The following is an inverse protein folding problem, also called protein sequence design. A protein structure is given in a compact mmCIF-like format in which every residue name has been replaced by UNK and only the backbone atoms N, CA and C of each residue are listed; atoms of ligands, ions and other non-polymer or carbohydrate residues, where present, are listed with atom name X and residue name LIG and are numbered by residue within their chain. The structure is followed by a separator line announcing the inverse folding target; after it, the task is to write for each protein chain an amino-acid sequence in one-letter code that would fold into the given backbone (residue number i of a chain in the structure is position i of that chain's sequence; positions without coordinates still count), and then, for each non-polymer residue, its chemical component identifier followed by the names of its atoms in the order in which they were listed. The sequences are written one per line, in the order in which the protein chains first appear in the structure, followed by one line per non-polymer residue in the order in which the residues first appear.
data_IF_193082717932
#
_entry.id   IF_193082717932
#
_cell.length_a   1.000
_cell.length_b   1.000
_cell.length_c   1.000
_cell.angle_alpha   90.00
_cell.angle_beta   90.00
_cell.angle_gamma   90.00
#
_symmetry.space_group_name_H-M   'P 1'
#
loop_
_entity.id
_entity.type
_entity.pdbx_description
1 polymer ?
#
# COMPACT_ATOMS: atom_id res chain seq x y z
N UNK A 1 -6.22 72.92 58.74
CA UNK A 1 -7.71 72.67 58.06
C UNK A 1 -7.54 73.69 57.17
N UNK A 2 -7.85 73.23 55.82
CA UNK A 2 -8.83 72.48 55.46
C UNK A 2 -8.42 71.10 54.36
N UNK A 3 -8.95 70.01 54.08
CA UNK A 3 -8.42 69.02 53.14
C UNK A 3 -9.79 68.82 52.55
N UNK A 4 -9.27 69.07 51.18
CA UNK A 4 -10.70 68.67 50.06
C UNK A 4 -10.51 67.19 49.27
N UNK A 5 -12.09 66.99 49.54
CA UNK A 5 -12.36 65.63 48.95
C UNK A 5 -12.05 65.24 47.50
N UNK A 6 -11.87 64.42 46.95
CA UNK A 6 -11.38 63.79 45.93
C UNK A 6 -11.81 62.01 45.47
N UNK A 7 -12.93 62.03 45.16
CA UNK A 7 -13.14 60.62 44.69
C UNK A 7 -12.61 59.67 43.48
N UNK A 8 -12.28 58.42 44.10
CA UNK A 8 -11.15 57.76 43.11
C UNK A 8 -12.36 56.47 42.73
N UNK A 9 -12.50 55.98 41.62
CA UNK A 9 -12.91 54.89 41.00
C UNK A 9 -11.72 53.71 41.16
N UNK A 10 -11.79 52.77 42.18
CA UNK A 10 -10.69 51.80 42.42
C UNK A 10 -10.82 51.05 41.17
N UNK A 11 -9.43 50.45 40.54
CA UNK A 11 -9.29 49.71 39.19
C UNK A 11 -9.13 48.52 40.29
N UNK A 12 -10.19 47.67 39.69
CA UNK A 12 -9.92 46.30 40.42
C UNK A 12 -8.64 45.67 39.66
N UNK A 13 -7.68 45.19 40.72
CA UNK A 13 -6.45 44.34 40.13
C UNK A 13 -6.08 42.84 40.53
N UNK A 14 -6.55 42.23 39.00
CA UNK A 14 -6.55 40.94 39.07
C UNK A 14 -5.60 40.25 38.96
N UNK A 15 -5.02 38.73 39.65
CA UNK A 15 -4.05 38.40 39.57
C UNK A 15 -3.84 38.10 38.16
N UNK A 16 -3.22 38.39 37.21
CA UNK A 16 -2.41 37.68 36.31
C UNK A 16 -3.01 38.08 35.15
N UNK A 17 -2.92 39.30 34.22
CA UNK A 17 -3.86 39.96 32.80
C UNK A 17 -3.21 38.95 31.88
N UNK A 18 -2.73 38.14 31.79
CA UNK A 18 -2.52 37.43 30.74
C UNK A 18 -2.21 35.35 31.10
N UNK A 19 -3.06 35.34 32.38
CA UNK A 19 -3.67 34.02 32.80
C UNK A 19 -4.76 33.35 32.19
N UNK A 20 -4.60 32.19 31.19
CA UNK A 20 -5.71 31.26 30.80
C UNK A 20 -6.87 30.90 32.51
N UNK A 21 -7.99 31.59 32.16
CA UNK A 21 -8.68 30.98 33.46
C UNK A 21 -8.77 29.60 33.22
N UNK A 22 -9.07 28.98 34.42
CA UNK A 22 -8.90 27.65 34.04
C UNK A 22 -10.33 27.18 34.81
N UNK A 23 -10.80 27.07 33.83
CA UNK A 23 -12.57 26.28 33.72
C UNK A 23 -12.52 24.69 34.32
N UNK A 24 -13.43 24.24 35.06
CA UNK A 24 -13.70 22.61 35.24
C UNK A 24 -14.08 22.16 34.17
N UNK A 25 -13.42 20.96 34.14
CA UNK A 25 -13.72 19.99 32.98
C UNK A 25 -15.22 19.76 33.18
N UNK A 26 -15.75 19.54 34.33
CA UNK A 26 -17.01 19.04 34.06
C UNK A 26 -17.77 19.78 33.09
N UNK A 27 -18.85 19.26 32.49
CA UNK A 27 -20.16 19.38 31.33
C UNK A 27 -21.18 20.79 32.19
N UNK A 28 -21.42 20.95 33.15
CA UNK A 28 -22.14 21.27 33.89
C UNK A 28 -21.17 22.46 34.63
N UNK A 29 -22.10 23.52 34.92
CA UNK A 29 -21.40 24.95 35.62
C UNK A 29 -20.98 24.70 37.11
N UNK A 30 -19.78 24.48 37.30
CA UNK A 30 -19.43 24.11 38.49
C UNK A 30 -19.02 25.25 39.50
N UNK A 31 -19.07 25.22 41.08
CA UNK A 31 -18.66 26.35 42.38
C UNK A 31 -17.40 26.99 41.23
N UNK A 32 -16.39 26.40 40.87
CA UNK A 32 -14.77 26.67 40.75
C UNK A 32 -15.18 27.44 39.39
N UNK A 33 -16.00 26.66 38.45
CA UNK A 33 -16.31 27.90 36.90
C UNK A 33 -16.99 29.28 37.62
N UNK A 34 -17.70 29.49 38.65
CA UNK A 34 -18.48 30.64 39.21
C UNK A 34 -17.49 31.58 39.98
N UNK A 35 -16.92 30.56 41.10
CA UNK A 35 -15.43 31.52 41.56
C UNK A 35 -14.40 32.15 40.72
N UNK A 36 -14.17 31.05 39.53
CA UNK A 36 -12.85 32.15 38.33
C UNK A 36 -13.72 32.83 37.52
N UNK A 37 -14.36 33.24 37.44
CA UNK A 37 -15.63 34.24 36.76
C UNK A 37 -15.85 35.43 37.59
N UNK A 38 -15.84 35.15 38.61
CA UNK A 38 -16.19 36.46 39.64
C UNK A 38 -14.76 36.98 40.18
N UNK A 39 -13.63 35.93 40.38
CA UNK A 39 -11.84 36.46 40.70
C UNK A 39 -12.36 36.52 42.26
N UNK A 40 -10.97 37.19 42.53
CA UNK A 40 -10.80 37.48 44.02
C UNK A 40 -11.84 37.93 45.17
N UNK A 41 -12.68 38.95 44.20
CA UNK A 41 -13.83 39.57 44.97
C UNK A 41 -14.57 38.97 44.90
N UNK A 42 -15.44 37.26 44.34
CA UNK A 42 -16.16 36.71 44.29
C UNK A 42 -17.25 37.19 45.91
N UNK A 43 -16.32 36.66 46.69
CA UNK A 43 -17.08 36.57 48.27
C UNK A 43 -17.79 37.69 48.58
N UNK A 44 -17.13 38.74 48.64
CA UNK A 44 -17.89 40.34 48.43
C UNK A 44 -19.21 40.49 47.50
N UNK A 45 -19.15 40.42 46.46
CA UNK A 45 -20.14 40.40 45.29
C UNK A 45 -21.33 39.30 45.70
N UNK A 46 -21.00 38.20 46.14
CA UNK A 46 -22.12 37.26 46.89
C UNK A 46 -22.61 37.53 47.48
N UNK A 47 -21.93 38.50 48.50
CA UNK A 47 -22.81 39.11 49.84
C UNK A 47 -23.54 40.34 49.57
N UNK A 48 -22.81 40.71 48.54
CA UNK A 48 -23.36 42.16 48.28
C UNK A 48 -24.65 41.87 47.49
N UNK A 49 -25.22 40.74 46.64
CA UNK A 49 -25.99 40.70 46.32
C UNK A 49 -27.22 39.92 47.18
N UNK A 50 -26.76 39.44 48.49
CA UNK A 50 -27.29 38.55 49.60
C UNK A 50 -27.94 36.96 48.53
N UNK A 51 -26.98 36.34 47.75
CA UNK A 51 -26.79 34.68 46.95
C UNK A 51 -25.83 33.92 47.78
N UNK A 52 -26.33 32.75 47.62
CA UNK A 52 -25.53 31.47 48.15
C UNK A 52 -24.97 31.47 46.81
N UNK A 53 -23.54 30.45 46.78
CA UNK A 53 -22.95 30.15 45.44
C UNK A 53 -23.74 28.81 45.08
N UNK A 54 -24.26 28.41 45.47
CA UNK A 54 -25.23 26.77 45.32
C UNK A 54 -26.52 27.31 44.89
N UNK A 55 -27.13 28.14 45.84
CA UNK A 55 -28.35 28.98 44.46
C UNK A 55 -28.11 30.00 43.37
N UNK A 56 -27.29 30.24 43.11
CA UNK A 56 -26.04 30.83 41.81
C UNK A 56 -25.85 30.15 40.74
N UNK A 57 -25.15 28.99 41.03
CA UNK A 57 -25.43 27.51 40.61
C UNK A 57 -26.52 26.94 39.54
N UNK A 58 -27.49 26.90 40.83
CA UNK A 58 -28.98 26.34 40.74
C UNK A 58 -29.16 27.60 39.76
N UNK A 59 -29.78 28.52 39.45
CA UNK A 59 -30.28 29.41 38.81
C UNK A 59 -29.51 29.48 37.27
N UNK A 60 -28.19 29.16 37.75
CA UNK A 60 -27.39 29.25 35.95
C UNK A 60 -27.99 27.66 35.53
N UNK A 61 -27.74 26.71 36.33
CA UNK A 61 -27.92 25.45 35.92
C UNK A 61 -29.41 25.17 35.66
N UNK A 62 -29.82 25.61 36.09
CA UNK A 62 -31.94 25.54 36.21
C UNK A 62 -32.43 26.97 35.01
N UNK A 63 -31.98 27.33 34.75
CA UNK A 63 -32.38 28.63 33.89
C UNK A 63 -31.68 29.10 33.17
N UNK A 64 -30.01 29.01 32.17
CA UNK A 64 -29.14 29.15 31.45
C UNK A 64 -28.86 28.50 30.53
N UNK A 65 -29.10 27.39 29.77
CA UNK A 65 -28.79 26.88 28.89
C UNK A 65 -29.62 25.55 28.10
N UNK A 66 -30.17 25.97 26.82
CA UNK A 66 -30.47 24.68 26.30
C UNK A 66 -29.14 24.92 25.32
N UNK A 67 -28.71 23.52 25.71
CA UNK A 67 -27.39 22.86 24.89
C UNK A 67 -28.48 21.61 24.10
N UNK A 68 -29.08 21.79 22.86
CA UNK A 68 -29.23 20.70 22.05
C UNK A 68 -28.19 19.72 22.19
N UNK A 69 -28.58 17.85 22.55
CA UNK A 69 -27.47 17.16 22.57
C UNK A 69 -27.12 16.99 21.26
N UNK A 70 -25.51 16.70 21.51
CA UNK A 70 -24.57 17.00 20.62
C UNK A 70 -24.98 15.29 19.87
N UNK A 71 -25.60 15.42 18.76
CA UNK A 71 -25.79 14.22 17.94
C UNK A 71 -24.40 13.45 17.58
N UNK A 72 -23.56 13.00 18.66
CA UNK A 72 -23.07 11.71 18.39
C UNK A 72 -23.32 11.33 17.58
N UNK A 73 -22.90 10.92 16.17
CA UNK A 73 -23.78 9.88 15.03
C UNK A 73 -22.50 8.22 15.25
N UNK A 74 -24.28 7.86 15.45
CA UNK A 74 -23.49 6.38 15.88
C UNK A 74 -23.21 5.91 14.61
N UNK A 75 -21.76 5.86 13.89
CA UNK A 75 -21.14 4.97 13.40
C UNK A 75 -19.03 5.06 13.89
N UNK A 76 -19.25 4.77 14.85
CA UNK A 76 -17.74 4.77 15.03
C UNK A 76 -17.77 3.63 15.75
N UNK A 77 -18.49 2.12 15.15
CA UNK A 77 -18.42 1.02 16.13
C UNK A 77 -17.63 0.12 15.11
N UNK A 78 -18.09 0.22 13.89
CA UNK A 78 -17.95 -1.29 13.17
C UNK A 78 -16.83 -0.60 11.74
N UNK A 79 -15.10 -0.26 12.39
CA UNK A 79 -14.39 -0.88 11.36
C UNK A 79 -12.99 -0.42 12.24
N UNK A 80 -12.78 -1.03 13.40
CA UNK A 80 -11.73 -1.02 13.85
C UNK A 80 -11.12 -2.04 14.03
N UNK A 81 -10.33 -2.96 12.90
CA UNK A 81 -9.38 -3.78 12.48
C UNK A 81 -8.10 -3.40 12.28
N UNK A 82 -7.15 -2.59 13.15
CA UNK A 82 -6.05 -2.18 12.81
C UNK A 82 -5.62 -1.14 14.00
N UNK A 83 -4.23 -1.64 14.98
CA UNK A 83 -4.24 -1.19 15.90
C UNK A 83 -3.96 0.35 16.00
N UNK A 84 -4.58 0.97 16.43
CA UNK A 84 -4.40 2.48 17.10
C UNK A 84 -5.37 2.47 18.29
N UNK A 85 -4.58 3.11 19.21
CA UNK A 85 -5.31 3.41 20.50
C UNK A 85 -6.86 4.43 20.23
N UNK A 86 -7.35 4.38 20.75
CA UNK A 86 -8.39 5.31 20.63
C UNK A 86 -8.28 6.32 21.39
N UNK A 87 -8.25 7.29 20.33
CA UNK A 87 -8.09 9.40 20.25
C UNK A 87 -9.53 9.38 21.13
N UNK A 88 -8.70 10.01 22.70
CA UNK A 88 -10.44 10.48 23.47
C UNK A 88 -11.19 11.20 23.12
N UNK A 89 -12.54 10.83 22.28
CA UNK A 89 -13.32 12.38 21.92
C UNK A 89 -13.77 13.06 23.19
N UNK A 90 -13.13 12.26 24.44
CA UNK A 90 -13.59 13.11 25.77
C UNK A 90 -12.81 14.35 25.91
N UNK A 91 -11.70 14.59 25.37
CA UNK A 91 -10.80 15.85 25.26
C UNK A 91 -11.46 17.04 24.19
N UNK A 92 -11.85 16.98 23.32
CA UNK A 92 -12.21 17.59 21.94
C UNK A 92 -13.65 18.69 23.16
N UNK A 93 -14.68 17.47 23.66
CA UNK A 93 -15.74 18.15 24.15
C UNK A 93 -15.52 19.04 25.40
N UNK A 94 -14.57 18.41 26.34
CA UNK A 94 -13.79 19.26 27.44
C UNK A 94 -13.26 20.70 26.74
N UNK A 95 -12.75 21.09 25.77
CA UNK A 95 -12.22 22.17 25.57
C UNK A 95 -13.35 23.13 24.93
N UNK A 96 -14.51 21.94 24.16
CA UNK A 96 -15.35 22.89 23.36
C UNK A 96 -16.10 23.59 25.12
N UNK A 97 -16.58 22.91 25.61
CA UNK A 97 -16.99 22.77 26.85
C UNK A 97 -16.15 24.32 27.71
N UNK A 98 -14.57 23.97 27.93
CA UNK A 98 -14.30 24.98 28.35
C UNK A 98 -14.20 26.65 27.65
N UNK A 99 -14.01 26.36 26.45
CA UNK A 99 -14.52 27.47 25.95
C UNK A 99 -15.31 28.44 25.97
N UNK A 100 -16.33 27.65 25.68
CA UNK A 100 -17.89 28.25 25.58
C UNK A 100 -18.07 28.67 27.17
N UNK A 101 -17.89 27.93 28.11
CA UNK A 101 -18.08 28.03 29.83
C UNK A 101 -17.12 30.00 30.03
N UNK A 102 -15.43 29.93 29.44
CA UNK A 102 -15.16 31.25 28.89
C UNK A 102 -15.63 31.89 28.94
N UNK A 103 -16.36 31.87 27.42
CA UNK A 103 -17.08 32.96 26.94
C UNK A 103 -18.78 33.17 27.57
N UNK A 104 -19.07 32.01 28.18
CA UNK A 104 -20.23 32.37 28.38
C UNK A 104 -20.83 32.96 30.24
N UNK A 105 -20.19 32.23 30.86
CA UNK A 105 -19.91 32.40 32.64
C UNK A 105 -19.73 33.85 32.93
N UNK A 106 -18.98 34.62 32.09
CA UNK A 106 -18.49 35.98 32.55
C UNK A 106 -19.67 36.60 32.57
N UNK A 107 -20.72 36.64 31.73
CA UNK A 107 -21.87 37.54 30.97
C UNK A 107 -23.12 37.10 32.23
N UNK A 108 -23.14 35.68 31.49
CA UNK A 108 -24.04 34.73 32.98
C UNK A 108 -24.07 34.99 34.62
N UNK A 109 -22.97 35.13 34.74
CA UNK A 109 -22.88 35.49 36.71
C UNK A 109 -23.23 36.79 36.83
N UNK A 110 -22.85 37.53 36.25
CA UNK A 110 -22.66 39.04 36.29
C UNK A 110 -24.22 39.69 36.33
N UNK A 111 -25.05 38.98 34.99
CA UNK A 111 -26.12 39.44 34.70
C UNK A 111 -27.51 38.93 35.91
N UNK A 112 -27.17 37.30 36.82
CA UNK A 112 -28.02 36.80 37.57
C UNK A 112 -27.87 37.31 38.88
N UNK A 113 -26.62 38.28 39.11
CA UNK A 113 -26.26 38.62 40.64
C UNK A 113 -27.14 40.13 40.21
N UNK A 114 -26.99 40.67 39.37
CA UNK A 114 -27.64 41.90 39.09
C UNK A 114 -28.98 41.84 39.14
N UNK A 115 -29.51 40.89 38.83
CA UNK A 115 -31.15 40.92 38.92
C UNK A 115 -31.23 40.57 40.46
N UNK A 116 -30.51 39.94 41.21
CA UNK A 116 -30.22 39.78 42.51
C UNK A 116 -30.29 40.95 43.17
N UNK A 117 -29.24 41.81 43.31
CA UNK A 117 -29.19 42.79 43.46
C UNK A 117 -30.23 44.15 43.45
N UNK A 118 -31.11 44.15 42.55
CA UNK A 118 -32.03 45.16 41.81
C UNK A 118 -32.97 45.20 43.12
N UNK A 119 -33.11 45.30 44.15
CA UNK A 119 -34.06 44.93 45.12
C UNK A 119 -34.63 47.14 45.50
N UNK A 120 -35.47 47.34 44.71
CA UNK A 120 -36.52 47.90 45.17
C UNK A 120 -36.25 49.74 44.82
N UNK A 121 -37.18 50.17 44.18
CA UNK A 121 -37.65 51.96 43.97
C UNK A 121 -38.15 52.27 42.91
N UNK A 122 -39.41 53.20 42.85
CA UNK A 122 -39.80 53.00 41.91
C UNK A 122 -39.79 54.03 40.86
N UNK A 123 -40.06 53.85 39.18
CA UNK A 123 -41.26 54.35 38.56
C UNK A 123 -41.47 52.93 37.32
N UNK A 124 -42.89 53.12 37.41
CA UNK A 124 -43.11 52.10 36.08
C UNK A 124 -42.45 52.95 35.15
N UNK A 125 -41.55 52.51 34.46
CA UNK A 125 -40.33 52.38 32.98
C UNK A 125 -41.20 50.63 32.92
N UNK A 126 -42.34 50.29 32.26
CA UNK A 126 -41.93 49.09 31.55
C UNK A 126 -41.12 48.58 30.40
N UNK A 127 -40.63 49.58 29.89
CA UNK A 127 -39.54 49.77 28.71
C UNK A 127 -38.19 49.34 29.49
N UNK A 128 -37.62 48.15 29.26
CA UNK A 128 -36.20 48.20 30.14
C UNK A 128 -34.83 47.91 28.65
N UNK A 129 -34.32 48.41 28.98
CA UNK A 129 -32.87 48.40 28.31
C UNK A 129 -32.14 47.12 28.24
N UNK A 130 -31.84 46.33 27.50
CA UNK A 130 -31.32 45.09 27.29
C UNK A 130 -30.18 45.11 26.03
N UNK A 131 -28.90 44.62 26.98
CA UNK A 131 -28.27 44.16 25.75
C UNK A 131 -28.51 42.68 24.95
N UNK A 132 -28.61 42.87 23.89
CA UNK A 132 -28.27 41.49 23.03
C UNK A 132 -26.85 41.41 21.73
N UNK A 133 -26.76 40.05 22.26
CA UNK A 133 -25.53 39.60 21.59
C UNK A 133 -25.80 38.60 20.88
N UNK A 134 -25.61 38.65 18.99
CA UNK A 134 -26.50 37.73 18.09
C UNK A 134 -24.75 37.55 17.71
N UNK A 135 -24.37 36.07 17.58
CA UNK A 135 -23.20 35.50 16.99
C UNK A 135 -22.24 36.87 17.09
N UNK A 136 -21.64 37.24 18.21
CA UNK A 136 -20.60 38.22 18.59
C UNK A 136 -20.82 39.73 18.31
N UNK A 137 -22.07 39.92 17.69
CA UNK A 137 -22.97 41.47 17.66
C UNK A 137 -23.91 42.01 18.51
N UNK A 138 -23.25 42.89 19.64
CA UNK A 138 -24.26 43.55 20.64
C UNK A 138 -24.98 44.54 20.23
N UNK A 139 -25.61 44.74 20.05
CA UNK A 139 -27.30 45.60 20.65
C UNK A 139 -27.66 45.98 20.93
N UNK A 140 -28.37 47.26 21.81
CA UNK A 140 -29.29 47.52 22.98
C UNK A 140 -30.41 47.53 22.17
N UNK A 141 -31.48 46.85 22.91
CA UNK A 141 -32.95 46.91 22.32
C UNK A 141 -33.17 47.43 23.59
N UNK A 142 -34.75 48.53 23.40
CA UNK A 142 -35.41 48.65 24.19
C UNK A 142 -36.67 47.38 24.14
N UNK A 143 -37.67 46.98 25.41
CA UNK A 143 -38.49 46.03 25.37
C UNK A 143 -39.31 46.47 26.58
N UNK A 144 -40.63 45.92 26.35
CA UNK A 144 -41.52 45.62 27.05
C UNK A 144 -41.55 44.26 27.87
N UNK A 145 -41.07 42.94 26.64
CA UNK A 145 -40.93 41.84 27.56
C UNK A 145 -40.86 41.38 28.87
N UNK A 146 -41.51 40.18 29.10
CA UNK A 146 -41.12 40.27 30.51
C UNK A 146 -39.99 38.94 30.14
N UNK A 147 -39.80 38.29 29.30
CA UNK A 147 -38.83 37.18 29.17
C UNK A 147 -37.60 37.38 27.72
N UNK A 148 -36.86 36.46 27.99
CA UNK A 148 -35.55 36.59 26.98
C UNK A 148 -36.42 36.24 25.90
N UNK A 149 -37.19 34.90 25.97
CA UNK A 149 -37.65 35.17 24.25
C UNK A 149 -38.59 35.47 23.93
N UNK A 150 -39.24 36.51 24.66
CA UNK A 150 -40.36 37.58 24.38
C UNK A 150 -39.00 38.85 23.69
N UNK A 151 -37.98 39.35 24.39
CA UNK A 151 -36.92 39.95 24.00
C UNK A 151 -36.72 39.67 22.22
N UNK A 152 -36.28 38.76 22.51
CA UNK A 152 -35.52 38.25 21.20
C UNK A 152 -36.52 38.31 19.95
N UNK A 153 -37.96 37.57 20.63
CA UNK A 153 -39.08 37.74 19.62
C UNK A 153 -39.08 38.86 18.67
N UNK A 154 -39.35 39.74 19.90
CA UNK A 154 -39.57 41.36 19.53
C UNK A 154 -38.39 42.15 18.52
N UNK A 155 -36.88 41.26 19.12
CA UNK A 155 -36.15 41.91 18.42
C UNK A 155 -36.03 41.32 16.55
N UNK A 156 -37.02 40.59 16.29
CA UNK A 156 -36.72 39.99 15.11
C UNK A 156 -36.29 38.51 15.25
N UNK A 157 -35.73 38.09 16.13
CA UNK A 157 -34.66 36.56 16.14
C UNK A 157 -36.11 35.66 16.36
N UNK A 158 -35.95 34.43 15.49
CA UNK A 158 -37.02 33.17 15.86
C UNK A 158 -35.90 32.16 16.60
N UNK A 159 -35.80 31.53 17.33
CA UNK A 159 -35.00 30.31 18.26
C UNK A 159 -35.43 29.23 17.27
N UNK A 160 -34.22 28.57 16.79
CA UNK A 160 -33.82 27.42 15.97
C UNK A 160 -33.74 26.21 17.02
N UNK A 161 -33.99 24.91 16.83
CA UNK A 161 -33.76 24.16 17.37
C UNK A 161 -32.45 23.78 17.91
N UNK A 162 -31.18 24.65 16.91
CA UNK A 162 -29.87 24.56 17.16
C UNK A 162 -29.04 25.36 17.75
N UNK A 163 -29.71 26.43 17.89
CA UNK A 163 -29.16 27.60 18.41
C UNK A 163 -29.15 27.26 20.09
N UNK A 164 -28.16 28.31 20.29
CA UNK A 164 -27.95 28.67 22.33
C UNK A 164 -28.07 29.73 22.80
N UNK A 165 -28.82 29.58 23.59
CA UNK A 165 -29.05 30.86 24.40
C UNK A 165 -28.73 31.05 25.69
N UNK A 166 -28.50 32.24 25.87
CA UNK A 166 -28.23 32.78 27.86
C UNK A 166 -29.00 33.80 27.57
N UNK A 167 -29.60 34.49 28.80
CA UNK A 167 -30.18 32.85 29.38
C UNK A 167 -31.39 32.31 28.93
N UNK A 168 -32.22 31.13 29.45
CA UNK A 168 -33.15 30.54 28.89
C UNK A 168 -34.40 31.37 28.44
N UNK A 169 -35.17 30.78 27.03
CA UNK A 169 -36.13 31.67 26.54
C UNK A 169 -37.46 32.22 27.33
N UNK A 170 -37.17 31.31 28.76
CA UNK A 170 -38.42 31.50 29.63
C UNK A 170 -37.65 32.40 31.39
N UNK A 171 -36.41 33.14 30.76
CA UNK A 171 -35.72 33.78 32.37
C UNK A 171 -36.23 35.12 31.88
N UNK A 172 -36.74 35.45 33.15
CA UNK A 172 -37.16 37.15 33.40
C UNK A 172 -36.10 38.42 32.92
N UNK A 173 -36.35 38.60 32.58
CA UNK A 173 -35.70 40.23 32.01
C UNK A 173 -36.05 41.55 32.95
N UNK A 174 -34.50 42.09 33.27
CA UNK A 174 -34.34 43.07 33.87
C UNK A 174 -33.64 44.51 32.81
N UNK A 175 -33.64 45.60 33.44
CA UNK A 175 -32.71 46.49 33.03
C UNK A 175 -31.30 46.55 32.72
N UNK A 176 -30.10 46.42 31.96
CA UNK A 176 -29.08 46.45 31.70
C UNK A 176 -29.01 44.47 31.51
N UNK A 177 -30.06 43.57 31.52
CA UNK A 177 -29.59 42.00 31.24
C UNK A 177 -29.13 41.93 29.80
N UNK A 178 -28.11 40.98 30.09
CA UNK A 178 -27.21 40.70 28.77
C UNK A 178 -27.69 39.60 28.19
N UNK A 179 -28.50 38.96 26.65
CA UNK A 179 -28.83 38.21 26.51
C UNK A 179 -27.49 37.61 25.25
N UNK A 180 -27.45 36.52 25.03
CA UNK A 180 -26.52 35.94 24.04
C UNK A 180 -27.60 34.98 23.46
N UNK A 181 -27.48 34.92 21.96
CA UNK A 181 -27.63 34.00 21.33
C UNK A 181 -26.75 33.88 20.34
N UNK A 182 -26.42 32.26 20.35
CA UNK A 182 -25.24 32.17 19.34
C UNK A 182 -26.10 31.32 18.21
N UNK A 183 -26.55 31.23 16.63
CA UNK A 183 -26.98 30.54 15.94
C UNK A 183 -26.73 29.54 15.40
N UNK A 184 -27.24 28.14 15.56
CA UNK A 184 -27.25 27.15 14.69
C UNK A 184 -27.06 27.29 13.15
N UNK A 185 -25.64 26.70 12.78
CA UNK A 185 -25.20 26.35 11.12
C UNK A 185 -25.20 25.63 10.63
N UNK A 186 -25.61 24.75 9.64
CA UNK A 186 -25.69 23.97 8.83
C UNK A 186 -24.32 23.72 8.04
N UNK A 187 -23.11 22.62 8.61
CA UNK A 187 -22.30 22.25 8.17
C UNK A 187 -21.75 20.82 7.46
N UNK A 188 -22.08 21.01 6.02
CA UNK A 188 -21.83 19.88 5.31
C UNK A 188 -20.65 19.62 5.52
N UNK A 189 -20.12 18.79 6.17
CA UNK A 189 -18.57 18.64 5.77
C UNK A 189 -17.65 17.73 5.49
N UNK A 190 -16.84 17.45 4.29
CA UNK A 190 -16.66 16.60 3.39
C UNK A 190 -15.17 16.51 3.88
N UNK A 191 -14.57 15.03 4.41
CA UNK A 191 -13.23 14.93 4.76
C UNK A 191 -12.79 13.42 4.21
N UNK A 192 -12.10 13.76 3.48
CA UNK A 192 -11.41 12.88 2.38
C UNK A 192 -12.19 12.20 1.73
N UNK A 193 -13.17 13.17 0.49
CA UNK A 193 -14.27 12.31 0.16
C UNK A 193 -15.58 11.74 1.25
N UNK A 194 -15.55 11.71 1.95
CA UNK A 194 -16.48 11.12 3.11
C UNK A 194 -17.56 12.31 3.96
N UNK A 195 -19.03 12.49 3.47
CA UNK A 195 -19.76 13.34 3.57
C UNK A 195 -19.83 13.45 5.21
N UNK A 196 -20.25 14.14 5.98
CA UNK A 196 -21.08 14.21 7.60
C UNK A 196 -21.58 15.63 7.81
N UNK A 197 -22.70 15.78 8.28
CA UNK A 197 -23.35 16.53 8.88
C UNK A 197 -23.29 17.33 9.83
N UNK A 198 -22.93 17.89 10.23
CA UNK A 198 -22.98 19.03 11.94
C UNK A 198 -23.59 20.33 12.11
N UNK A 199 -23.71 20.25 12.88
CA UNK A 199 -24.08 21.64 13.42
C UNK A 199 -23.53 22.09 14.30
N UNK A 200 -23.19 23.71 13.75
CA UNK A 200 -22.14 24.39 14.68
C UNK A 200 -22.75 25.86 15.01
N UNK A 201 -22.16 26.01 15.72
CA UNK A 201 -22.11 27.83 16.31
C UNK A 201 -21.24 28.89 16.26
N UNK A 202 -20.47 28.32 16.22
CA UNK A 202 -19.37 28.88 15.41
C UNK A 202 -19.45 29.79 14.07
N UNK A 203 -18.98 30.78 14.32
CA UNK A 203 -19.13 31.83 12.89
C UNK A 203 -18.32 32.20 11.91
N UNK A 204 -16.75 31.57 12.19
CA UNK A 204 -15.75 30.84 11.68
C UNK A 204 -15.23 29.28 11.29
N UNK A 205 -14.52 29.13 10.22
CA UNK A 205 -14.35 28.04 9.82
C UNK A 205 -13.21 26.96 11.30
N UNK A 206 -12.58 27.96 11.30
CA UNK A 206 -11.37 27.88 12.63
C UNK A 206 -12.38 26.88 13.98
N UNK A 207 -13.42 27.92 14.23
CA UNK A 207 -13.77 27.86 15.52
C UNK A 207 -14.62 26.69 15.06
N UNK A 208 -14.93 26.47 13.91
CA UNK A 208 -16.28 25.09 13.54
C UNK A 208 -15.39 23.84 13.62
N UNK A 209 -14.47 23.60 13.63
CA UNK A 209 -13.23 22.64 13.37
C UNK A 209 -12.78 22.81 14.79
N UNK A 210 -12.94 23.10 15.93
CA UNK A 210 -12.23 23.09 17.07
C UNK A 210 -13.67 22.40 17.90
N UNK A 211 -14.65 23.30 17.50
CA UNK A 211 -16.29 22.92 18.16
C UNK A 211 -15.92 20.99 17.76
N UNK A 212 -16.12 20.76 16.64
CA UNK A 212 -16.45 19.47 16.07
C UNK A 212 -14.97 18.42 16.41
N UNK A 213 -14.19 19.04 17.47
CA UNK A 213 -12.89 18.17 17.55
C UNK A 213 -12.18 17.82 16.72
N UNK A 214 -12.24 18.46 15.75
CA UNK A 214 -11.29 18.25 14.52
C UNK A 214 -10.13 19.39 14.19
N UNK A 215 -9.40 19.95 15.28
CA UNK A 215 -8.43 20.71 15.39
C UNK A 215 -7.35 19.62 14.78
N UNK A 216 -7.58 18.62 14.86
CA UNK A 216 -6.37 17.93 14.32
C UNK A 216 -6.14 17.88 13.19
N UNK A 217 -7.22 17.92 12.39
CA UNK A 217 -7.52 17.58 11.09
C UNK A 217 -7.07 18.81 10.32
N UNK A 218 -6.92 20.20 11.27
CA UNK A 218 -6.26 21.36 10.99
C UNK A 218 -5.12 21.90 10.79
N UNK A 219 -3.88 20.30 10.72
CA UNK A 219 -2.64 20.32 10.93
C UNK A 219 -2.22 21.38 9.65
N UNK A 220 -1.00 21.80 10.08
CA UNK A 220 -0.09 22.52 8.91
C UNK A 220 -0.12 21.89 7.41
N UNK A 221 -0.65 22.14 6.44
CA UNK A 221 -0.39 21.62 5.13
C UNK A 221 -1.48 20.63 5.13
N UNK A 222 -2.38 20.83 5.57
CA UNK A 222 -4.34 20.14 5.57
C UNK A 222 -4.74 20.96 4.62
N UNK A 223 -5.52 20.69 3.01
CA UNK A 223 -6.07 21.40 2.39
C UNK A 223 -7.36 21.75 3.03
N UNK A 224 -8.33 23.04 2.42
CA UNK A 224 -9.80 23.11 2.74
C UNK A 224 -9.97 24.03 2.01
N UNK A 225 -11.50 23.76 1.11
CA UNK A 225 -12.23 24.32 0.63
C UNK A 225 -12.04 25.91 0.87
N UNK A 226 -12.58 26.59 1.89
CA UNK A 226 -12.51 27.50 2.96
C UNK A 226 -11.42 27.92 3.41
N UNK A 227 -10.49 28.87 3.97
CA UNK A 227 -9.84 29.14 4.45
C UNK A 227 -10.76 29.16 6.58
N UNK A 228 -9.49 28.78 7.50
CA UNK A 228 -9.63 28.64 8.67
C UNK A 228 -10.59 30.34 9.26
N UNK A 229 -10.08 31.09 8.51
CA UNK A 229 -10.76 32.62 8.92
C UNK A 229 -12.10 32.66 8.58
N UNK A 230 -12.24 31.96 7.28
CA UNK A 230 -13.34 32.39 6.54
C UNK A 230 -14.79 31.77 7.06
N UNK A 231 -15.80 32.97 7.01
CA UNK A 231 -17.19 32.90 7.73
C UNK A 231 -18.13 31.61 7.23
N UNK A 232 -18.92 31.49 8.30
CA UNK A 232 -19.82 30.63 7.74
C UNK A 232 -21.20 30.91 8.03
N UNK A 233 -21.73 31.20 6.75
CA UNK A 233 -23.43 31.84 6.59
C UNK A 233 -24.13 31.13 7.39
N UNK A 234 -25.48 31.98 7.54
CA UNK A 234 -26.54 31.16 8.68
C UNK A 234 -27.09 29.69 7.74
N UNK A 235 -27.34 30.07 6.56
CA UNK A 235 -27.70 29.20 5.63
C UNK A 235 -27.16 28.03 5.66
N UNK A 236 -25.57 27.83 6.14
CA UNK A 236 -24.80 26.79 6.34
C UNK A 236 -23.87 26.77 4.97
N UNK A 237 -23.44 26.06 5.32
CA UNK A 237 -21.97 25.83 3.68
C UNK A 237 -21.92 24.32 3.79
N UNK A 238 -21.11 23.91 2.64
CA UNK A 238 -20.35 22.38 2.77
C UNK A 238 -18.84 22.89 2.41
N UNK A 239 -17.74 22.24 3.76
CA UNK A 239 -16.52 22.29 3.66
C UNK A 239 -16.17 21.00 3.42
N UNK A 240 -15.20 21.28 2.21
CA UNK A 240 -14.23 20.23 2.46
C UNK A 240 -13.17 20.48 2.67
N UNK A 241 -12.27 19.06 3.22
CA UNK A 241 -11.60 19.11 3.74
C UNK A 241 -10.31 17.59 3.45
N UNK A 242 -9.05 17.89 2.90
CA UNK A 242 -8.51 16.46 2.62
C UNK A 242 -7.06 16.86 3.61
N UNK A 243 -6.59 15.32 4.33
CA UNK A 243 -5.92 15.82 5.46
C UNK A 243 -4.83 15.24 4.33
N UNK A 244 -3.82 16.37 5.09
CA UNK A 244 -2.12 15.82 4.47
C UNK A 244 -1.81 14.52 4.95
N UNK A 245 -1.45 13.70 3.80
CA UNK A 245 -0.54 12.13 3.74
C UNK A 245 0.64 11.81 3.75
N UNK A 246 1.24 10.94 4.06
CA UNK A 246 2.53 10.32 3.88
C UNK A 246 2.34 9.11 3.27
N UNK A 247 2.74 9.02 1.71
CA UNK A 247 2.58 8.07 1.13
C UNK A 247 3.51 7.70 0.20
N UNK A 248 3.89 6.42 0.35
CA UNK A 248 4.94 5.32 -0.36
C UNK A 248 4.73 5.30 -1.66
N UNK A 249 5.09 5.68 -2.93
CA UNK A 249 5.16 5.30 -3.57
C UNK A 249 6.35 4.10 -4.40
N UNK A 250 6.16 3.24 -4.91
CA UNK A 250 6.83 2.07 -5.50
C UNK A 250 6.26 2.31 -7.11
N UNK A 251 7.45 2.82 -7.61
CA UNK A 251 7.37 3.01 -9.52
C UNK A 251 8.09 2.23 -10.14
N UNK A 252 7.35 1.08 -10.54
CA UNK A 252 8.02 0.00 -11.88
C UNK A 252 9.23 -0.63 -10.87
N UNK A 253 10.56 -0.73 -11.50
CA UNK A 253 11.68 -0.98 -11.07
C UNK A 253 12.57 0.22 -9.80
N UNK A 254 11.90 1.61 -9.55
CA UNK A 254 12.72 2.19 -9.03
C UNK A 254 12.63 1.98 -7.64
N UNK A 255 14.02 2.95 -7.11
CA UNK A 255 13.64 3.31 -5.78
C UNK A 255 12.48 3.77 -4.89
N UNK A 256 11.84 3.32 -3.70
CA UNK A 256 10.53 4.09 -3.11
C UNK A 256 10.25 5.29 -2.87
N UNK A 257 9.55 5.82 -2.96
CA UNK A 257 9.86 7.22 -2.87
C UNK A 257 8.47 7.33 -1.49
N UNK A 258 9.12 8.60 -0.83
CA UNK A 258 8.26 8.97 0.07
C UNK A 258 7.79 10.54 -0.34
N UNK A 259 6.27 10.72 -0.27
CA UNK A 259 5.36 12.02 -0.76
C UNK A 259 4.54 12.46 -0.02
N UNK A 260 4.44 13.28 0.38
CA UNK A 260 3.26 13.98 1.46
C UNK A 260 2.45 14.93 -0.04
N UNK A 261 0.93 14.66 0.61
CA UNK A 261 0.20 15.02 -0.45
C UNK A 261 -1.20 14.82 0.18
N UNK A 262 -2.25 15.75 -0.40
CA UNK A 262 -3.40 15.72 0.17
C UNK A 262 -4.31 15.10 -0.38
N UNK A 263 -4.12 14.26 -1.87
CA UNK A 263 -5.08 13.56 -2.89
C UNK A 263 -5.66 12.36 -1.91
N UNK A 264 -7.05 12.44 -2.49
CA UNK A 264 -7.92 11.51 -1.31
C UNK A 264 -7.81 9.78 -2.42
N UNK A 265 -7.47 9.81 -3.63
CA UNK A 265 -7.07 8.75 -4.65
C UNK A 265 -5.67 8.56 -4.96
N UNK A 266 -6.04 7.49 -5.70
CA UNK A 266 -4.43 7.25 -6.87
C UNK A 266 -4.79 8.04 -7.88
N UNK A 267 -6.06 8.50 -8.38
CA UNK A 267 -5.87 9.03 -9.61
C UNK A 267 -5.80 10.72 -9.20
N UNK A 268 -5.85 11.40 -8.23
CA UNK A 268 -5.96 12.43 -7.70
C UNK A 268 -4.38 12.36 -7.96
N UNK A 269 -3.64 11.61 -6.72
CA UNK A 269 -2.31 11.52 -6.30
C UNK A 269 -1.33 11.75 -7.49
N UNK A 270 -1.55 10.39 -8.20
CA UNK A 270 -0.62 10.51 -9.69
C UNK A 270 -0.89 12.15 -10.26
N UNK A 271 -1.96 12.55 -10.30
CA UNK A 271 -2.30 14.03 -11.02
C UNK A 271 -1.39 14.81 -10.31
N UNK A 272 -1.52 15.35 -9.14
CA UNK A 272 -0.55 15.67 -8.36
C UNK A 272 0.36 15.78 -9.05
N UNK A 273 1.50 14.52 -8.93
CA UNK A 273 2.66 14.49 -9.06
C UNK A 273 2.40 14.28 -10.79
N UNK A 274 1.97 14.91 -11.30
CA UNK A 274 2.19 14.56 -12.99
C UNK A 274 2.70 13.67 -13.56
N UNK A 275 2.65 12.72 -13.02
CA UNK A 275 2.89 11.02 -13.44
C UNK A 275 1.72 10.09 -14.02
N UNK A 276 2.00 9.98 -15.44
CA UNK A 276 1.08 9.13 -16.32
C UNK A 276 1.38 8.13 -16.28
N UNK A 277 0.50 7.26 -16.64
CA UNK A 277 0.24 5.45 -16.17
C UNK A 277 -0.06 5.30 -17.59
N UNK A 278 0.87 4.63 -17.90
CA UNK A 278 0.53 3.71 -19.33
C UNK A 278 -0.31 3.62 -19.74
N UNK A 279 -1.20 2.70 -20.78
CA UNK A 279 -2.32 1.82 -21.39
C UNK A 279 -1.59 0.27 -20.81
N UNK A 280 -0.63 -0.34 -20.80
CA UNK A 280 0.19 -1.31 -20.11
C UNK A 280 0.25 -1.21 -18.81
N UNK A 281 0.49 -0.28 -18.06
CA UNK A 281 0.91 -0.25 -17.02
C UNK A 281 -0.45 -0.14 -15.91
N UNK A 282 -0.02 -0.78 -14.37
CA UNK A 282 -1.28 -1.21 -13.41
C UNK A 282 -0.83 -0.71 -12.60
N UNK A 283 -1.85 -0.30 -11.79
CA UNK A 283 -1.58 0.82 -10.44
C UNK A 283 -2.90 -0.98 -9.54
N UNK A 284 -1.85 -0.88 -8.71
CA UNK A 284 -2.36 -1.54 -7.44
C UNK A 284 -3.45 -0.72 -6.53
N UNK A 285 -4.86 -1.50 -6.46
CA UNK A 285 -6.02 -1.25 -5.91
C UNK A 285 -7.17 -0.02 -7.32
N UNK A 286 -6.38 -0.03 -8.36
CA UNK A 286 -6.98 1.14 -9.39
C UNK A 286 -7.11 2.19 -9.21
N UNK A 287 -7.34 3.19 -10.02
CA UNK A 287 -7.00 4.98 -10.16
C UNK A 287 -7.98 5.47 -9.19
N UNK A 288 -8.95 4.56 -8.51
CA UNK A 288 -10.09 5.30 -7.35
C UNK A 288 -9.71 5.06 -6.32
N UNK A 289 -8.38 4.19 -5.92
CA UNK A 289 -8.48 3.50 -4.56
C UNK A 289 -8.30 4.94 -3.87
N UNK A 290 -8.46 4.48 -2.86
CA UNK A 290 -8.58 5.64 -1.39
C UNK A 290 -7.33 5.52 -0.84
N UNK A 291 -6.74 6.76 -0.65
CA UNK A 291 -5.74 6.78 0.14
C UNK A 291 -5.56 6.92 1.27
N UNK A 292 -5.15 6.78 2.48
CA UNK A 292 -4.77 7.13 3.65
C UNK A 292 -3.32 7.29 3.79
N UNK A 293 -3.13 7.68 5.22
CA UNK A 293 -1.97 8.25 5.22
C UNK A 293 -1.12 7.16 6.25
N UNK A 294 0.21 6.71 5.62
CA UNK A 294 1.21 5.72 5.40
C UNK A 294 0.68 4.83 4.41
N UNK A 295 -0.07 5.54 3.98
CA UNK A 295 -0.09 3.88 2.50
C UNK A 295 0.72 3.79 1.51
N UNK A 296 0.80 2.55 0.97
CA UNK A 296 1.59 2.27 -0.18
C UNK A 296 0.75 1.98 -1.34
N UNK A 297 1.62 2.59 -2.51
CA UNK A 297 0.75 2.82 -3.32
C UNK A 297 1.81 2.11 -4.49
N UNK A 298 1.75 0.78 -5.73
CA UNK A 298 2.58 0.20 -6.53
C UNK A 298 2.10 0.40 -7.51
N UNK A 299 2.89 0.91 -8.59
CA UNK A 299 2.74 1.14 -10.20
C UNK A 299 3.46 -0.23 -10.35
N UNK A 300 2.99 -0.77 -11.16
CA UNK A 300 3.54 -1.59 -12.17
C UNK A 300 3.94 -1.46 -13.75
N UNK A 301 5.20 -0.62 -14.40
CA UNK A 301 4.69 -0.36 -15.68
C UNK A 301 5.45 -1.76 -16.37
N UNK A 302 4.83 -1.35 -17.39
CA UNK A 302 5.02 -2.46 -18.08
C UNK A 302 5.53 -2.18 -19.65
N UNK A 303 6.33 -2.41 -20.25
CA UNK A 303 7.38 -2.04 -21.64
C UNK A 303 7.31 -2.70 -22.82
N UNK A 304 6.45 -2.90 -23.60
CA UNK A 304 7.52 -3.71 -24.75
C UNK A 304 8.08 -2.73 -25.93
N UNK A 305 9.28 -3.70 -25.81
CA UNK A 305 10.14 -3.12 -27.09
C UNK A 305 10.67 -3.94 -28.10
N UNK A 306 10.77 -3.52 -29.77
CA UNK A 306 11.43 -4.59 -30.44
C UNK A 306 13.05 -4.32 -30.32
N UNK A 307 13.51 -5.55 -30.12
CA UNK A 307 15.22 -5.28 -30.40
C UNK A 307 15.90 -6.19 -31.10
N UNK A 308 16.72 -5.73 -31.94
CA UNK A 308 17.38 -6.72 -32.50
C UNK A 308 18.87 -6.79 -32.59
N UNK A 309 18.95 -8.45 -32.62
CA UNK A 309 20.15 -9.24 -31.61
C UNK A 309 21.17 -10.16 -32.72
N UNK A 310 21.79 -9.81 -32.83
CA UNK A 310 22.97 -10.81 -33.73
C UNK A 310 23.18 -11.96 -33.62
N UNK A 311 22.55 -12.91 -33.66
CA UNK A 311 23.10 -14.54 -33.47
C UNK A 311 24.13 -15.00 -34.62
N UNK A 312 24.90 -15.56 -33.84
CA UNK A 312 25.76 -16.77 -34.61
C UNK A 312 24.60 -18.31 -35.82
N UNK A 313 25.17 -18.52 -36.21
CA UNK A 313 24.48 -19.68 -37.27
C UNK A 313 25.65 -20.58 -37.06
N UNK A 314 25.39 -21.49 -36.83
CA UNK A 314 26.41 -22.62 -36.50
C UNK A 314 26.98 -23.31 -37.83
N UNK A 315 28.49 -23.37 -38.49
CA UNK A 315 28.33 -23.83 -39.56
C UNK A 315 27.77 -25.26 -40.21
N UNK A 316 26.87 -25.44 -41.10
CA UNK A 316 26.47 -26.85 -41.56
C UNK A 316 27.99 -27.76 -41.30
N UNK A 317 27.76 -29.74 -41.14
CA UNK A 317 28.61 -30.46 -41.08
C UNK A 317 28.09 -30.87 -42.63
N UNK A 318 28.93 -31.10 -43.53
CA UNK A 318 29.40 -31.61 -44.97
C UNK A 318 30.60 -33.00 -44.49
N UNK A 319 30.14 -34.33 -44.45
CA UNK A 319 30.67 -35.51 -44.87
C UNK A 319 31.49 -36.16 -45.80
N UNK A 320 32.77 -36.24 -45.70
CA UNK A 320 33.36 -36.73 -46.72
C UNK A 320 33.67 -37.72 -46.59
N UNK A 321 33.66 -39.12 -47.31
CA UNK A 321 34.13 -40.28 -47.22
C UNK A 321 35.59 -40.62 -47.59
N UNK A 322 36.11 -40.82 -46.02
CA UNK A 322 37.48 -41.48 -46.00
C UNK A 322 38.06 -43.02 -45.94
N UNK A 323 38.25 -43.54 -47.27
CA UNK A 323 38.31 -44.99 -47.10
C UNK A 323 39.99 -45.61 -46.40
N UNK A 324 40.47 -44.36 -45.95
CA UNK A 324 42.41 -44.60 -45.45
C UNK A 324 42.09 -44.29 -43.88
N UNK A 325 40.78 -43.96 -43.58
CA UNK A 325 40.72 -43.35 -42.26
C UNK A 325 39.83 -44.80 -41.93
N UNK A 326 40.28 -44.89 -40.78
CA UNK A 326 39.46 -46.07 -39.64
C UNK A 326 37.75 -45.81 -39.24
N UNK A 327 37.29 -46.63 -39.87
CA UNK A 327 35.55 -46.82 -39.42
C UNK A 327 35.14 -46.10 -38.20
N UNK A 328 34.13 -45.40 -38.11
CA UNK A 328 34.17 -44.39 -36.76
C UNK A 328 34.66 -43.59 -36.71
N UNK A 329 36.08 -43.12 -36.95
CA UNK A 329 36.98 -41.95 -36.79
C UNK A 329 36.76 -40.53 -37.73
N UNK A 330 36.46 -39.53 -37.28
CA UNK A 330 36.18 -38.30 -38.03
C UNK A 330 37.28 -38.03 -37.79
N UNK A 331 37.72 -36.97 -38.61
CA UNK A 331 38.64 -35.98 -38.50
C UNK A 331 38.19 -34.49 -39.33
N UNK A 332 38.40 -33.42 -38.93
CA UNK A 332 38.12 -32.10 -39.53
C UNK A 332 38.87 -32.03 -41.08
N UNK A 333 38.69 -31.41 -41.83
CA UNK A 333 39.17 -31.21 -42.83
C UNK A 333 38.99 -29.85 -43.07
N UNK A 334 38.18 -29.21 -42.81
CA UNK A 334 37.82 -27.50 -42.80
C UNK A 334 37.05 -27.22 -41.76
N UNK A 335 37.11 -26.12 -40.80
CA UNK A 335 35.95 -25.94 -39.65
C UNK A 335 34.99 -25.43 -39.90
N UNK A 336 35.13 -24.86 -41.39
CA UNK A 336 34.12 -24.02 -42.16
C UNK A 336 33.74 -23.03 -41.51
N UNK A 337 33.03 -21.79 -41.64
CA UNK A 337 32.76 -20.46 -41.45
C UNK A 337 31.24 -20.51 -41.06
N UNK A 338 31.11 -19.73 -39.44
CA UNK A 338 30.04 -19.52 -38.79
C UNK A 338 29.17 -18.15 -40.21
N UNK A 339 28.07 -18.24 -39.98
CA UNK A 339 27.09 -17.49 -40.36
C UNK A 339 26.79 -17.03 -39.08
N UNK A 340 25.95 -15.62 -39.39
CA UNK A 340 25.49 -14.77 -38.52
C UNK A 340 23.65 -14.76 -39.52
N UNK A 341 22.89 -14.52 -38.42
CA UNK A 341 21.65 -14.08 -39.18
C UNK A 341 21.23 -12.72 -37.69
N UNK A 342 20.71 -11.94 -37.98
CA UNK A 342 19.81 -10.59 -37.14
C UNK A 342 18.59 -11.23 -36.65
N UNK A 343 17.71 -11.54 -35.64
CA UNK A 343 16.93 -11.83 -35.06
C UNK A 343 16.18 -10.47 -34.41
N UNK A 344 14.82 -10.30 -34.65
CA UNK A 344 14.10 -9.06 -34.14
C UNK A 344 13.27 -9.71 -33.23
N UNK A 345 13.48 -9.83 -31.94
CA UNK A 345 12.41 -9.62 -30.82
C UNK A 345 11.51 -8.40 -29.77
N UNK A 346 10.61 -9.12 -29.84
CA UNK A 346 9.33 -8.31 -29.22
C UNK A 346 9.87 -9.06 -27.45
N UNK A 347 10.26 -7.86 -26.39
CA UNK A 347 10.53 -8.26 -25.68
C UNK A 347 9.76 -7.20 -24.75
N UNK A 348 9.21 -7.94 -23.68
CA UNK A 348 8.37 -7.71 -23.19
C UNK A 348 8.77 -7.74 -21.37
N UNK A 349 8.55 -6.22 -20.84
CA UNK A 349 9.14 -6.10 -19.44
C UNK A 349 8.46 -5.52 -18.13
N UNK A 350 8.12 -6.36 -17.46
CA UNK A 350 7.46 -5.23 -16.06
C UNK A 350 8.52 -5.21 -15.12
N UNK A 351 8.71 -4.22 -14.56
CA UNK A 351 9.70 -3.63 -13.80
C UNK A 351 11.01 -3.60 -13.71
N UNK A 352 11.38 -3.43 -14.77
CA UNK A 352 12.45 -3.09 -15.85
C UNK A 352 13.00 -4.69 -15.82
N UNK A 353 12.33 -5.68 -15.60
CA UNK A 353 12.43 -6.92 -15.68
C UNK A 353 12.17 -7.64 -16.66
N UNK A 354 12.67 -8.54 -17.59
CA UNK A 354 12.00 -9.71 -18.55
C UNK A 354 11.70 -10.20 -18.31
N UNK A 355 9.99 -10.09 -18.57
CA UNK A 355 9.06 -11.48 -18.36
C UNK A 355 8.42 -12.52 -19.75
N UNK A 356 9.13 -11.67 -21.08
CA UNK A 356 8.34 -12.55 -22.01
C UNK A 356 9.35 -12.26 -22.99
N UNK A 357 9.75 -12.88 -24.39
CA UNK A 357 10.63 -12.48 -25.55
C UNK A 357 9.85 -13.48 -26.46
N UNK A 358 9.45 -13.00 -27.48
CA UNK A 358 8.86 -13.52 -28.61
C UNK A 358 9.69 -13.52 -29.89
N UNK A 359 9.79 -14.35 -30.58
CA UNK A 359 10.75 -13.67 -32.01
C UNK A 359 9.66 -13.25 -33.31
N UNK A 360 10.04 -12.24 -33.78
CA UNK A 360 9.27 -11.52 -34.91
C UNK A 360 9.64 -11.92 -36.33
N UNK A 361 10.40 -11.81 -36.26
CA UNK A 361 11.54 -12.26 -37.77
C UNK A 361 13.01 -12.37 -37.40
N UNK A 362 13.62 -13.30 -38.46
CA UNK A 362 14.80 -13.64 -38.71
C UNK A 362 15.31 -13.32 -39.76
N UNK A 363 16.51 -13.23 -39.89
CA UNK A 363 17.02 -12.06 -41.74
C UNK A 363 18.28 -13.09 -41.70
N UNK A 364 19.16 -13.52 -42.43
CA UNK A 364 20.28 -14.34 -42.48
C UNK A 364 21.22 -12.96 -42.78
N UNK A 365 22.03 -12.42 -42.04
CA UNK A 365 23.22 -11.73 -42.82
C UNK A 365 24.12 -12.04 -43.57
N UNK A 366 25.27 -13.48 -42.91
CA UNK A 366 25.93 -13.90 -43.49
C UNK A 366 25.83 -14.91 -43.29
N UNK A 367 25.67 -16.14 -44.78
CA UNK A 367 25.81 -17.03 -45.31
C UNK A 367 26.80 -18.11 -44.42
N UNK A 368 26.68 -19.38 -43.50
CA UNK A 368 27.52 -20.18 -43.02
C UNK A 368 28.18 -20.92 -44.32
N UNK A 369 29.36 -21.54 -44.10
CA UNK A 369 30.40 -21.82 -44.73
C UNK A 369 30.37 -23.51 -44.28
N UNK A 370 30.09 -24.54 -44.57
CA UNK A 370 30.19 -26.05 -44.14
C UNK A 370 31.61 -26.09 -43.91
N UNK A 371 31.29 -27.14 -42.83
CA UNK A 371 32.75 -27.34 -42.00
C UNK A 371 32.56 -28.76 -42.85
N UNK A 372 33.60 -29.07 -42.94
CA UNK A 372 34.21 -30.48 -43.84
C UNK A 372 34.83 -31.40 -42.98
N UNK A 373 34.02 -32.89 -42.82
CA UNK A 373 34.43 -33.58 -41.96
C UNK A 373 34.70 -34.81 -42.80
N UNK A 374 35.99 -35.34 -42.60
CA UNK A 374 36.21 -36.62 -43.30
C UNK A 374 35.85 -37.83 -42.16
N UNK A 375 34.85 -38.42 -42.78
CA UNK A 375 34.21 -39.71 -41.99
C UNK A 375 34.56 -41.19 -42.58
N UNK A 376 35.67 -41.66 -41.70
CA UNK A 376 36.42 -42.89 -42.18
C UNK A 376 35.50 -44.01 -42.32
N UNK A 377 35.83 -44.46 -43.76
CA UNK A 377 35.12 -45.46 -44.18
C UNK A 377 36.00 -47.09 -44.44
N UNK A 378 37.29 -47.10 -44.05
CA UNK A 378 38.49 -48.11 -43.86
C UNK A 378 37.85 -49.05 -43.96
N UNK A 379 37.98 -50.29 -44.60
CA UNK A 379 37.50 -51.81 -44.98
C UNK A 379 38.14 -52.17 -44.02
N UNK A 380 37.67 -53.19 -42.51
CA UNK A 380 38.63 -53.62 -42.32
C UNK A 380 39.53 -54.67 -42.84
N UNK A 381 40.88 -54.85 -42.71
CA UNK A 381 41.57 -55.90 -43.29
C UNK A 381 40.88 -57.34 -43.40
N UNK A 382 40.99 -57.85 -44.66
CA UNK A 382 41.03 -59.04 -44.83
C UNK A 382 42.20 -60.30 -44.86
N UNK A 383 42.05 -60.92 -43.46
CA UNK A 383 43.56 -61.54 -43.41
C UNK A 383 43.56 -62.99 -44.14
N UNK A 384 44.69 -63.70 -44.87
CA UNK A 384 44.58 -64.47 -45.76
C UNK A 384 44.87 -66.17 -44.43
N UNK A 385 43.94 -66.80 -44.66
CA UNK A 385 44.24 -67.88 -44.01
C UNK A 385 44.24 -69.47 -44.17
N UNK A 386 45.23 -69.74 -44.19
CA UNK A 386 45.91 -71.52 -44.76
C UNK A 386 45.02 -72.74 -44.29
N UNK A 387 44.26 -72.58 -43.34
CA UNK A 387 44.04 -73.77 -42.42
C UNK A 387 42.40 -73.66 -42.23
N UNK A 388 42.05 -72.87 -43.02
CA UNK A 388 40.61 -72.17 -42.77
C UNK A 388 39.26 -73.83 -42.53
N UNK A 389 39.70 -74.53 -43.66
CA UNK A 389 39.02 -75.59 -43.42
C UNK A 389 39.21 -76.56 -42.10
N UNK A 390 39.79 -76.74 -41.11
CA UNK A 390 39.80 -76.92 -40.10
C UNK A 390 38.89 -76.02 -39.13
N UNK A 391 39.17 -75.08 -39.33
CA UNK A 391 38.35 -73.73 -38.45
C UNK A 391 36.65 -74.05 -39.09
N UNK A 392 36.55 -74.48 -40.52
CA UNK A 392 35.19 -74.69 -40.69
C UNK A 392 34.46 -75.93 -39.91
N UNK A 393 35.27 -76.90 -39.92
CA UNK A 393 34.22 -78.11 -39.15
C UNK A 393 34.72 -77.50 -37.87
N UNK A 394 34.87 -76.90 -36.84
CA UNK A 394 34.94 -76.21 -35.57
C UNK A 394 33.61 -75.38 -35.96
N UNK A 395 33.65 -74.96 -36.23
CA UNK A 395 32.51 -73.95 -36.64
C UNK A 395 31.55 -74.65 -37.38
N UNK A 396 31.47 -75.26 -38.24
CA UNK A 396 30.38 -76.60 -38.12
C UNK A 396 29.78 -77.26 -36.70
N UNK A 397 30.58 -77.34 -35.52
CA UNK A 397 30.23 -77.84 -34.52
C UNK A 397 30.13 -77.26 -33.27
N UNK A 398 30.21 -75.97 -33.76
CA UNK A 398 30.14 -74.77 -32.27
C UNK A 398 28.20 -73.87 -32.70
N UNK A 399 28.50 -73.73 -33.89
CA UNK A 399 27.53 -72.21 -34.20
C UNK A 399 26.76 -73.11 -35.81
N UNK A 400 26.67 -74.46 -36.24
CA UNK A 400 26.23 -74.93 -37.62
C UNK A 400 26.93 -74.58 -38.55
N UNK A 401 27.91 -73.66 -38.58
CA UNK A 401 28.68 -73.39 -39.79
C UNK A 401 27.93 -71.68 -40.07
N UNK A 402 27.30 -71.11 -39.11
CA UNK A 402 26.87 -69.65 -38.99
C UNK A 402 27.75 -69.01 -38.97
N UNK A 403 28.18 -68.54 -39.56
CA UNK A 403 29.37 -67.45 -39.12
C UNK A 403 28.77 -65.95 -38.14
N UNK A 404 27.50 -65.81 -38.75
CA UNK A 404 26.86 -64.34 -37.95
C UNK A 404 25.93 -64.95 -36.82
N UNK A 405 26.14 -66.12 -36.14
CA UNK A 405 25.64 -66.43 -35.24
C UNK A 405 25.48 -65.68 -33.78
N UNK A 406 24.16 -65.42 -33.33
CA UNK A 406 23.88 -64.45 -32.34
C UNK A 406 22.77 -64.50 -32.01
N UNK A 407 22.35 -66.00 -31.23
CA UNK A 407 21.70 -66.63 -30.42
C UNK A 407 21.12 -66.24 -29.31
N UNK A 408 21.40 -64.95 -29.11
CA UNK A 408 21.29 -64.28 -27.35
C UNK A 408 22.20 -65.49 -26.19
N UNK A 409 22.99 -66.38 -26.39
CA UNK A 409 23.54 -67.29 -25.70
C UNK A 409 24.33 -66.56 -25.07
N UNK A 410 24.92 -65.44 -25.21
CA UNK A 410 26.19 -64.72 -25.12
C UNK A 410 27.37 -65.16 -25.19
N UNK A 411 27.07 -65.58 -26.52
CA UNK A 411 28.55 -66.37 -27.56
C UNK A 411 28.42 -65.54 -28.98
N UNK A 412 29.36 -65.15 -30.00
CA UNK A 412 29.03 -64.90 -31.26
C UNK A 412 29.44 -65.41 -32.09
N UNK A 413 28.95 -65.46 -33.34
CA UNK A 413 29.78 -66.13 -34.36
C UNK A 413 30.20 -67.36 -34.61
N UNK A 414 30.92 -67.82 -35.92
CA UNK A 414 31.02 -69.08 -36.31
C UNK A 414 31.96 -70.13 -35.29
N UNK A 415 32.97 -69.46 -34.30
CA UNK A 415 33.49 -70.14 -33.43
C UNK A 415 33.16 -70.17 -31.98
N UNK A 416 31.87 -69.30 -31.86
CA UNK A 416 31.52 -68.88 -30.34
C UNK A 416 32.26 -68.08 -29.65
N UNK A 417 32.83 -67.06 -29.99
CA UNK A 417 33.46 -66.08 -29.36
C UNK A 417 32.96 -65.56 -28.05
N UNK A 418 33.15 -65.28 -26.47
CA UNK A 418 32.95 -64.73 -26.00
C UNK A 418 32.68 -63.06 -26.20
N UNK A 419 32.33 -61.97 -26.15
CA UNK A 419 32.62 -60.71 -26.19
C UNK A 419 33.95 -60.57 -25.70
N UNK A 420 34.43 -60.82 -24.30
CA UNK A 420 35.31 -60.02 -23.71
C UNK A 420 36.72 -60.78 -24.26
N UNK A 421 36.60 -62.28 -24.78
CA UNK A 421 37.65 -62.97 -25.19
C UNK A 421 38.33 -62.32 -26.63
N UNK A 422 37.06 -61.95 -27.23
CA UNK A 422 36.82 -61.11 -28.72
C UNK A 422 37.87 -59.99 -28.59
N UNK A 423 37.23 -59.53 -27.43
CA UNK A 423 38.03 -57.77 -27.28
C UNK A 423 39.68 -58.00 -27.21
N UNK A 424 39.58 -58.99 -25.95
CA UNK A 424 41.21 -59.48 -25.59
C UNK A 424 42.19 -59.52 -26.42
N UNK A 425 41.78 -60.58 -27.50
CA UNK A 425 42.33 -61.10 -28.64
C UNK A 425 42.88 -59.97 -29.87
N UNK A 426 42.07 -58.81 -29.34
CA UNK A 426 42.09 -57.94 -30.69
C UNK A 426 40.61 -57.75 -31.74
N UNK A 427 39.85 -58.45 -31.20
CA UNK A 427 39.05 -58.76 -32.60
C UNK A 427 38.18 -57.40 -33.04
N UNK A 428 37.91 -56.47 -32.08
CA UNK A 428 37.70 -54.99 -32.21
C UNK A 428 37.96 -54.06 -33.00
N UNK A 429 39.00 -55.14 -33.85
CA UNK A 429 39.61 -54.32 -34.80
C UNK A 429 38.77 -54.36 -36.12
N UNK A 430 38.57 -55.48 -36.14
CA UNK A 430 37.66 -55.95 -37.91
C UNK A 430 35.95 -55.77 -37.38
N UNK A 431 35.41 -56.05 -35.95
CA UNK A 431 33.94 -55.23 -35.69
C UNK A 431 33.71 -55.33 -34.16
N UNK A 432 32.60 -54.64 -33.73
CA UNK A 432 32.83 -54.35 -32.50
C UNK A 432 32.26 -55.91 -31.42
N UNK A 433 31.48 -56.48 -32.05
CA UNK A 433 31.21 -58.00 -31.81
C UNK A 433 31.26 -59.53 -33.07
N UNK A 434 31.72 -60.77 -32.72
CA UNK A 434 32.05 -61.15 -33.35
C UNK A 434 31.36 -61.43 -34.74
N UNK A 435 30.31 -61.97 -34.46
CA UNK A 435 29.42 -62.52 -35.43
C UNK A 435 29.11 -61.06 -36.72
N UNK A 436 29.28 -59.73 -36.24
CA UNK A 436 29.26 -58.45 -37.50
C UNK A 436 30.96 -58.50 -37.70
N UNK A 437 31.76 -59.67 -37.84
CA UNK A 437 33.07 -59.65 -39.00
C UNK A 437 33.22 -60.79 -39.65
N UNK A 438 33.72 -61.02 -40.31
CA UNK A 438 33.80 -61.94 -41.53
C UNK A 438 34.49 -63.50 -41.41
N UNK A 439 34.20 -64.36 -41.53
CA UNK A 439 35.08 -65.40 -41.37
C UNK A 439 35.71 -65.33 -41.49
N UNK A 440 36.96 -64.46 -42.25
CA UNK A 440 38.12 -64.40 -42.39
C UNK A 440 38.73 -63.84 -41.12
N UNK A 441 38.10 -63.15 -40.68
CA UNK A 441 38.65 -61.96 -39.07
C UNK A 441 38.42 -62.39 -38.19
N UNK A 442 36.82 -63.73 -38.29
CA UNK A 442 36.82 -64.44 -36.74
C UNK A 442 38.13 -65.25 -36.85
N UNK A 443 38.49 -66.02 -37.82
CA UNK A 443 39.75 -67.45 -37.74
C UNK A 443 41.13 -66.38 -37.43
N UNK A 444 40.93 -65.67 -38.09
CA UNK A 444 42.38 -64.71 -37.39
C UNK A 444 42.20 -64.43 -35.87
N UNK A 445 41.77 -64.41 -35.15
CA UNK A 445 41.49 -63.83 -34.22
C UNK A 445 41.23 -65.35 -33.46
N UNK A 446 40.20 -66.63 -34.12
CA UNK A 446 40.47 -67.74 -33.34
C UNK A 446 41.97 -68.49 -33.38
N UNK A 447 42.56 -67.95 -34.21
CA UNK A 447 44.44 -68.55 -34.19
C UNK A 447 44.82 -68.01 -33.70
N UNK A 448 45.05 -66.38 -33.11
CA UNK A 448 45.63 -66.18 -31.85
C UNK A 448 45.36 -66.59 -30.51
N UNK A 449 43.92 -66.61 -30.73
CA UNK A 449 43.72 -67.43 -29.19
C UNK A 449 44.37 -68.96 -28.85
N UNK A 450 44.08 -69.59 -30.33
CA UNK A 450 44.47 -71.08 -30.03
C UNK A 450 46.04 -71.43 -29.72
N UNK A 451 46.69 -70.56 -30.45
CA UNK A 451 47.92 -70.01 -30.46
C UNK A 451 49.00 -70.02 -28.75
N UNK A 452 47.91 -69.13 -28.18
CA UNK A 452 47.91 -68.60 -27.07
C UNK A 452 47.61 -69.56 -25.98
N UNK A 453 46.87 -70.32 -26.24
CA UNK A 453 46.14 -71.11 -25.78
C UNK A 453 47.20 -72.72 -25.46
N UNK A 454 47.93 -72.98 -26.48
CA UNK A 454 48.78 -73.80 -26.98
C UNK A 454 48.19 -74.93 -27.51
N UNK A 455 46.97 -74.71 -28.64
CA UNK A 455 46.40 -75.82 -29.01
C UNK A 455 44.75 -75.12 -28.93
N UNK A 456 43.68 -76.10 -29.41
CA UNK A 456 42.29 -75.99 -29.33
C UNK A 456 41.31 -75.89 -28.34
N UNK A 457 42.03 -75.62 -27.23
CA UNK A 457 41.46 -75.66 -25.53
C UNK A 457 40.44 -74.98 -25.15
N UNK A 458 40.20 -73.58 -26.12
CA UNK A 458 39.13 -72.77 -25.85
C UNK A 458 37.73 -73.23 -26.42
N UNK A 459 38.37 -74.97 -27.26
CA UNK A 459 36.98 -75.11 -27.97
C UNK A 459 36.59 -77.03 -27.12
N UNK A 460 36.84 -76.89 -26.22
CA UNK A 460 36.87 -78.15 -25.02
C UNK A 460 36.33 -79.44 -25.92
N UNK A 461 34.61 -78.62 -26.18
CA UNK A 461 33.96 -79.95 -26.96
C UNK A 461 34.43 -80.36 -28.04
N UNK A 462 34.53 -79.54 -28.87
CA UNK A 462 34.41 -79.53 -30.27
C UNK A 462 36.12 -79.89 -30.79
N UNK A 463 36.75 -79.59 -29.86
CA UNK A 463 38.13 -79.62 -30.37
C UNK A 463 38.47 -81.33 -30.17
N UNK A 464 38.18 -82.11 -29.23
CA UNK A 464 37.67 -83.42 -28.84
C UNK A 464 37.23 -83.87 -30.09
N UNK A 465 35.98 -83.53 -30.43
CA UNK A 465 35.52 -84.50 -31.72
C UNK A 465 36.32 -84.53 -32.90
N UNK A 466 36.78 -83.50 -33.22
CA UNK A 466 37.96 -83.09 -34.40
C UNK A 466 38.93 -83.83 -33.86
N UNK A 467 39.36 -84.28 -33.60
CA UNK A 467 40.94 -84.67 -32.77
C UNK A 467 41.85 -83.87 -33.15
N UNK A 468 41.70 -82.31 -32.54
CA UNK A 468 42.41 -81.49 -32.54
C UNK A 468 43.13 -80.84 -31.15
N UNK A 469 43.28 -81.56 -30.50
CA UNK A 469 43.08 -81.61 -29.03
C UNK A 469 45.02 -81.56 -28.43
#
# INVERSE_FOLDING_TARGET
MFASSGGGVGTLDWPNPEGELDFSDDLNVTQHDVLTVLGPDADALMAEANVDVDELIRLINAETTMLPPIVIPDEISEDRVAKGAPMPVEDGVVKAAKTWKKRFLKGTVLAVLLTLTGGGAAAMAMNKSVTVDVDGAQQTVNTFGGTVGEVLKDAGYQIGAHDAISPSPDAAVADDTVITLERGRQLNLIVDGSPREAWVRATTVSEAMTQLGLAEAAKPGTWMSVGGDGQIPLEGMTLEVKTLKNITLYDGGNEPRQVQTNAVTAKEFFGELQLTIGPEDKVDGGMDYKLTDGAEVHVSRTGVSVVNENEEIPPPVEEIKDDTLDKGKTVVEEEGEAGSKNVTYRVTKENDKEVAREKISEEITKEAKPKKVRVGTKKAPNPAISDGSVWDKLAQCESSGNWAANTGNGYYGGVQFHPNTWKAYGGTQYAALPHQATREQQIAIATKLRDASGGYKAWPHCSKKLGLA
#
